data_IF_978565376097
#
_entry.id   IF_978565376097
#
_cell.length_a   1.000
_cell.length_b   1.000
_cell.length_c   1.000
_cell.angle_alpha   90.00
_cell.angle_beta   90.00
_cell.angle_gamma   90.00
#
_symmetry.space_group_name_H-M   'P 1'
#
loop_
_entity.id
_entity.type
_entity.pdbx_description
1 polymer ?
#
# COMPACT_ATOMS: atom_id res chain seq x y z
N UNK A 1 12.37 42.38 -5.77
CA UNK A 1 13.44 41.62 -5.71
C UNK A 1 13.89 42.34 -3.74
N UNK A 2 12.72 43.01 -3.37
CA UNK A 2 12.83 43.76 -1.98
C UNK A 2 11.51 41.99 -0.87
N UNK A 3 11.09 42.44 -1.36
CA UNK A 3 9.88 40.71 -1.04
C UNK A 3 10.52 39.47 -1.01
N UNK A 4 11.62 39.14 -1.45
CA UNK A 4 12.01 37.67 -1.20
C UNK A 4 12.94 37.92 0.17
N UNK A 5 14.17 38.87 0.37
CA UNK A 5 15.03 38.89 1.29
C UNK A 5 13.54 39.30 2.64
N UNK A 6 12.58 39.59 2.88
CA UNK A 6 11.85 39.58 4.02
C UNK A 6 11.26 38.35 4.59
N UNK A 7 10.95 37.56 3.52
CA UNK A 7 10.23 36.10 3.70
C UNK A 7 11.67 35.41 4.28
N UNK A 8 12.98 35.46 3.76
CA UNK A 8 13.81 34.95 4.24
C UNK A 8 14.73 34.87 5.84
N UNK A 9 14.39 36.78 6.53
CA UNK A 9 14.82 36.94 7.73
C UNK A 9 13.45 36.18 8.14
N UNK A 10 12.26 35.82 8.56
CA UNK A 10 11.52 35.78 9.05
C UNK A 10 11.66 33.98 9.18
N UNK A 11 12.13 33.75 8.56
CA UNK A 11 11.91 32.17 8.62
C UNK A 11 13.17 31.43 8.87
N UNK A 12 14.21 32.45 8.93
CA UNK A 12 15.31 32.32 10.03
C UNK A 12 15.32 32.79 11.12
N UNK A 13 14.73 33.54 11.55
CA UNK A 13 14.22 34.35 12.74
C UNK A 13 13.62 33.17 14.02
N UNK A 14 12.48 32.73 13.13
CA UNK A 14 11.79 31.76 13.86
C UNK A 14 11.85 30.23 14.16
N UNK A 15 12.90 29.78 13.01
CA UNK A 15 13.84 28.48 13.53
C UNK A 15 15.32 28.99 14.53
N UNK A 16 15.61 29.85 14.82
CA UNK A 16 16.46 30.07 15.47
C UNK A 16 16.22 30.05 17.21
N UNK A 17 15.05 30.57 17.23
CA UNK A 17 14.02 31.12 18.72
C UNK A 17 13.62 29.27 19.03
N UNK A 18 13.24 28.22 17.83
CA UNK A 18 12.99 26.90 18.65
C UNK A 18 13.73 25.88 18.37
N UNK A 19 14.90 25.83 17.81
CA UNK A 19 16.32 24.94 17.67
C UNK A 19 17.14 25.44 18.99
N UNK A 20 16.76 26.04 20.30
CA UNK A 20 17.23 25.82 21.30
C UNK A 20 17.04 25.11 22.27
N UNK A 21 15.78 23.76 22.16
CA UNK A 21 14.95 22.54 22.83
C UNK A 21 15.23 21.36 21.60
N UNK A 22 15.20 21.17 20.60
CA UNK A 22 15.36 20.14 19.98
C UNK A 22 16.37 20.11 18.69
N UNK A 23 17.24 19.00 18.95
CA UNK A 23 18.30 19.03 17.74
C UNK A 23 17.62 18.56 16.52
N UNK A 24 18.27 19.23 15.55
CA UNK A 24 18.17 19.12 14.07
C UNK A 24 17.95 17.65 13.71
N UNK A 25 18.59 16.32 14.18
CA UNK A 25 17.95 14.61 14.42
C UNK A 25 16.68 15.19 14.22
N UNK A 26 16.18 15.61 15.69
CA UNK A 26 14.66 15.42 14.87
C UNK A 26 13.52 16.04 14.51
N UNK A 27 13.75 16.99 14.64
CA UNK A 27 13.21 17.81 13.04
C UNK A 27 13.32 17.66 11.95
N UNK A 28 14.59 17.39 11.61
CA UNK A 28 15.02 17.04 10.08
C UNK A 28 15.21 14.97 9.69
N UNK A 29 15.28 14.79 10.88
CA UNK A 29 15.24 12.97 10.55
C UNK A 29 16.88 13.07 10.34
N UNK A 30 17.76 13.42 10.10
CA UNK A 30 19.15 12.95 10.28
C UNK A 30 19.69 11.79 10.28
N UNK A 31 20.18 11.10 9.38
CA UNK A 31 20.93 9.72 9.73
C UNK A 31 21.91 10.05 10.75
N UNK A 32 22.27 9.90 12.00
CA UNK A 32 23.46 9.57 12.88
C UNK A 32 24.79 9.48 12.11
N UNK A 33 25.79 9.96 11.77
CA UNK A 33 26.70 9.91 10.77
C UNK A 33 27.87 9.05 10.71
N UNK A 34 27.97 8.20 9.95
CA UNK A 34 28.26 6.52 10.23
C UNK A 34 30.26 7.26 10.93
N UNK A 35 30.37 6.63 12.02
CA UNK A 35 31.93 6.90 12.52
C UNK A 35 32.69 7.34 11.78
N UNK A 36 33.53 8.11 12.16
CA UNK A 36 35.24 8.73 11.20
C UNK A 36 35.78 7.53 11.55
N UNK A 37 36.49 7.44 10.33
CA UNK A 37 37.54 6.54 10.19
C UNK A 37 38.59 8.00 10.07
N UNK A 38 39.43 7.75 10.67
CA UNK A 38 40.74 8.83 10.86
C UNK A 38 41.37 8.08 9.25
N UNK A 39 41.59 8.91 7.80
CA UNK A 39 42.29 9.03 7.55
C UNK A 39 43.07 10.02 7.32
N UNK A 40 44.32 10.37 7.20
CA UNK A 40 45.42 11.77 6.52
C UNK A 40 45.17 11.48 5.24
N UNK A 41 44.48 12.65 4.36
CA UNK A 41 45.04 12.35 2.98
C UNK A 41 44.80 13.61 2.34
N UNK A 42 45.89 14.37 1.91
CA UNK A 42 45.60 15.38 1.52
C UNK A 42 44.87 15.71 -0.16
N UNK A 43 44.13 16.82 -0.38
CA UNK A 43 43.91 17.46 -1.11
C UNK A 43 42.72 17.48 -2.32
N UNK A 44 41.65 17.08 -2.23
CA UNK A 44 40.43 17.34 -3.20
C UNK A 44 39.44 17.21 -2.74
N UNK A 45 38.52 19.01 -2.31
CA UNK A 45 37.74 18.61 -1.45
C UNK A 45 36.10 17.99 -1.91
N UNK A 46 36.34 16.50 -0.96
CA UNK A 46 35.34 15.79 -0.69
C UNK A 46 34.23 16.39 -0.16
N UNK A 47 33.29 17.00 -0.47
CA UNK A 47 31.95 17.55 0.27
C UNK A 47 31.47 16.16 0.59
N UNK A 48 31.48 16.09 1.84
CA UNK A 48 30.45 15.24 2.18
C UNK A 48 28.93 15.56 1.93
N UNK A 49 27.93 14.63 1.07
CA UNK A 49 26.89 14.80 0.71
C UNK A 49 25.81 13.93 2.06
N UNK A 50 24.71 14.55 1.92
CA UNK A 50 23.35 13.87 3.11
C UNK A 50 22.57 14.02 2.45
N UNK A 51 21.56 13.24 2.43
CA UNK A 51 20.47 12.89 1.91
C UNK A 51 19.34 12.92 3.05
N UNK A 52 18.72 14.25 2.95
CA UNK A 52 17.22 13.95 4.07
C UNK A 52 16.33 13.32 3.41
N UNK A 53 14.80 13.08 4.43
CA UNK A 53 13.61 13.33 3.41
C UNK A 53 12.51 14.22 4.64
N UNK A 54 11.58 14.73 3.61
CA UNK A 54 10.46 15.45 4.36
C UNK A 54 9.31 15.12 3.57
N UNK A 55 8.27 15.37 4.40
CA UNK A 55 7.18 14.83 4.16
C UNK A 55 5.88 15.32 4.60
N UNK A 56 5.05 15.46 3.32
CA UNK A 56 3.89 17.05 3.70
C UNK A 56 2.35 15.54 3.19
N UNK A 57 1.02 16.60 4.13
CA UNK A 57 0.10 16.37 3.13
C UNK A 57 -0.17 17.57 1.94
N UNK A 58 -0.44 16.37 0.96
CA UNK A 58 -0.87 17.65 -0.65
C UNK A 58 -2.55 17.66 -0.77
N UNK A 59 -2.55 16.66 -0.26
CA UNK A 59 -4.36 16.21 -0.53
C UNK A 59 -5.22 15.75 0.71
N UNK A 60 -6.30 16.09 0.89
CA UNK A 60 -6.93 15.71 1.67
C UNK A 60 -7.60 14.75 1.33
N UNK A 61 -8.61 13.64 1.31
CA UNK A 61 -9.80 12.95 0.68
C UNK A 61 -10.64 12.90 1.47
N UNK A 62 -11.93 13.46 2.14
CA UNK A 62 -12.97 12.61 3.38
C UNK A 62 -14.07 13.37 2.73
N UNK A 63 -15.33 13.14 3.63
CA UNK A 63 -16.40 12.80 2.74
C UNK A 63 -17.15 13.82 2.38
N UNK A 64 -16.92 15.27 2.66
CA UNK A 64 -16.90 16.70 2.05
C UNK A 64 -16.46 16.65 0.92
N UNK A 65 -14.74 16.44 0.87
CA UNK A 65 -13.88 16.57 -0.83
C UNK A 65 -14.94 15.41 -1.75
N UNK A 66 -15.68 14.81 -0.91
CA UNK A 66 -16.22 13.97 -2.16
C UNK A 66 -17.76 14.07 -2.63
N UNK A 67 -18.18 15.15 -1.60
CA UNK A 67 -19.48 15.64 -1.72
C UNK A 67 -20.51 14.45 -1.17
N UNK A 68 -20.20 13.69 0.05
CA UNK A 68 -20.85 12.97 0.65
C UNK A 68 -21.77 13.79 1.70
N UNK A 69 -22.83 13.08 2.20
CA UNK A 69 -24.08 13.59 3.38
C UNK A 69 -23.25 13.72 4.79
N UNK A 70 -22.78 12.51 4.72
CA UNK A 70 -22.14 12.72 6.60
C UNK A 70 -20.40 11.68 5.96
N UNK A 71 -20.08 12.11 7.31
CA UNK A 71 -18.26 11.80 7.61
C UNK A 71 -18.47 10.15 7.52
N UNK A 72 -19.81 9.49 8.01
CA UNK A 72 -19.50 8.30 8.11
C UNK A 72 -20.20 7.17 6.87
N UNK A 73 -20.35 7.69 5.78
CA UNK A 73 -20.24 7.49 4.32
C UNK A 73 -18.94 7.47 3.94
N UNK A 74 -17.98 8.01 4.31
CA UNK A 74 -16.67 7.49 4.00
C UNK A 74 -15.35 6.85 4.92
N UNK A 75 -15.01 5.49 4.48
CA UNK A 75 -13.95 5.18 5.52
C UNK A 75 -12.97 4.71 4.43
N UNK A 76 -11.75 5.25 4.02
CA UNK A 76 -11.07 4.68 3.16
C UNK A 76 -10.66 3.82 3.52
N UNK A 77 -10.29 2.49 2.62
CA UNK A 77 -9.69 1.12 3.37
C UNK A 77 -8.50 0.70 2.72
N UNK A 78 -8.42 0.63 1.19
CA UNK A 78 -7.36 0.43 0.56
C UNK A 78 -7.81 1.13 -1.06
N UNK A 79 -6.47 1.34 -1.45
CA UNK A 79 -6.25 2.07 -2.81
C UNK A 79 -5.62 1.36 -4.23
N UNK A 80 -5.81 1.96 -5.06
CA UNK A 80 -4.45 1.41 -6.28
C UNK A 80 -4.76 2.63 -7.24
N UNK A 81 -4.51 3.07 -8.09
CA UNK A 81 -4.20 4.06 -9.08
C UNK A 81 -3.88 3.48 -10.67
N UNK A 82 -4.38 3.98 -12.11
CA UNK A 82 -4.47 3.45 -13.20
C UNK A 82 -4.39 5.48 -13.78
N UNK A 83 -3.68 5.49 -14.30
CA UNK A 83 -3.04 7.36 -15.23
C UNK A 83 -3.36 8.07 -13.39
N UNK A 84 -4.80 8.91 -14.24
CA UNK A 84 -5.21 10.08 -13.36
C UNK A 84 -6.25 9.39 -12.25
N UNK A 85 -6.68 7.98 -12.40
CA UNK A 85 -8.01 7.53 -11.82
C UNK A 85 -7.30 6.82 -10.78
N UNK A 86 -7.67 7.62 -9.24
CA UNK A 86 -7.45 6.64 -8.12
C UNK A 86 -8.85 5.74 -7.61
N UNK A 87 -8.64 4.48 -7.68
CA UNK A 87 -9.58 3.70 -7.28
C UNK A 87 -9.58 3.69 -5.44
N UNK A 88 -10.81 4.20 -4.96
CA UNK A 88 -10.46 4.21 -3.56
C UNK A 88 -11.55 3.02 -2.84
N UNK A 89 -11.47 1.86 -2.23
CA UNK A 89 -12.28 1.25 -1.55
C UNK A 89 -12.57 1.83 -0.16
N UNK A 90 -14.18 1.70 -0.07
CA UNK A 90 -14.89 2.49 0.68
C UNK A 90 -15.98 1.61 0.76
N UNK A 91 -15.93 1.92 2.90
CA UNK A 91 -16.83 1.47 3.49
C UNK A 91 -17.65 2.26 4.27
N UNK A 92 -19.19 2.65 3.37
CA UNK A 92 -19.88 3.73 3.78
C UNK A 92 -20.90 3.07 4.90
N UNK A 93 -22.07 3.74 5.47
CA UNK A 93 -23.44 3.32 6.03
C UNK A 93 -24.05 2.29 4.92
N UNK A 94 -23.97 2.48 3.39
CA UNK A 94 -24.57 1.57 2.77
C UNK A 94 -23.84 0.48 2.44
N UNK A 95 -22.87 0.56 2.56
CA UNK A 95 -21.96 -1.15 2.35
C UNK A 95 -20.64 -0.78 1.68
N UNK A 96 -19.94 -1.43 0.89
CA UNK A 96 -18.89 -1.51 0.34
C UNK A 96 -19.22 -1.13 -1.01
N UNK A 97 -18.31 0.05 -1.75
CA UNK A 97 -18.54 0.51 -3.10
C UNK A 97 -17.17 0.98 -3.79
N UNK A 98 -16.61 1.17 -4.62
CA UNK A 98 -15.34 1.57 -4.75
C UNK A 98 -15.64 2.99 -6.08
N UNK A 99 -14.86 3.73 -5.19
CA UNK A 99 -15.13 5.18 -5.87
C UNK A 99 -13.85 5.48 -6.68
N UNK A 100 -13.99 6.49 -7.50
CA UNK A 100 -13.30 6.62 -8.60
C UNK A 100 -13.36 8.27 -8.17
N UNK A 101 -11.81 8.82 -8.34
CA UNK A 101 -11.36 9.88 -8.14
C UNK A 101 -10.29 10.55 -9.33
N UNK A 102 -10.55 11.77 -9.79
CA UNK A 102 -9.32 11.91 -10.83
C UNK A 102 -8.35 12.70 -9.53
N UNK A 103 -6.78 12.23 -9.99
CA UNK A 103 -5.76 12.66 -8.87
C UNK A 103 -5.54 14.23 -9.87
N UNK A 104 -5.67 14.59 -10.53
CA UNK A 104 -5.02 15.64 -11.30
C UNK A 104 -6.33 17.01 -11.09
N UNK A 105 -7.67 16.26 -11.01
CA UNK A 105 -9.18 17.58 -11.21
C UNK A 105 -9.36 17.44 -9.49
N UNK A 106 -9.11 17.01 -8.30
CA UNK A 106 -9.22 16.53 -6.83
C UNK A 106 -10.71 16.44 -6.86
N UNK A 107 -11.35 15.53 -7.71
CA UNK A 107 -12.81 15.48 -7.47
C UNK A 107 -13.00 14.03 -7.60
N UNK A 108 -14.38 13.89 -7.14
CA UNK A 108 -15.04 12.36 -7.65
C UNK A 108 -15.67 12.48 -8.83
N UNK A 109 -15.01 11.30 -9.11
CA UNK A 109 -15.76 10.88 -11.11
C UNK A 109 -16.94 10.10 -10.68
N UNK A 110 -16.67 9.15 -10.15
CA UNK A 110 -17.98 8.51 -10.06
C UNK A 110 -18.19 7.26 -9.02
N UNK A 111 -19.26 6.74 -8.67
CA UNK A 111 -18.87 5.03 -7.65
C UNK A 111 -19.77 4.09 -8.60
N UNK A 112 -18.89 3.11 -8.06
CA UNK A 112 -19.29 1.52 -8.62
C UNK A 112 -19.66 0.74 -7.35
N UNK A 113 -21.01 0.85 -6.77
CA UNK A 113 -21.77 0.13 -5.93
C UNK A 113 -22.03 -1.33 -6.12
N UNK A 114 -22.61 -1.01 -7.85
CA UNK A 114 -23.38 -2.63 -8.00
C UNK A 114 -23.23 -2.78 -9.80
N UNK A 115 -23.54 -3.89 -9.80
CA UNK A 115 -23.63 -3.91 -11.64
C UNK A 115 -24.91 -4.88 -12.30
N UNK A 116 -25.10 -4.87 -13.37
CA UNK A 116 -25.44 -6.06 -13.85
C UNK A 116 -25.14 -7.27 -14.20
N UNK A 117 -25.38 -8.30 -13.89
CA UNK A 117 -24.64 -9.64 -14.67
C UNK A 117 -25.62 -10.72 -14.48
N UNK A 118 -26.25 -11.16 -15.82
CA UNK A 118 -27.44 -12.59 -15.95
C UNK A 118 -28.63 -11.98 -15.52
N UNK A 119 -29.19 -11.25 -15.74
CA UNK A 119 -30.40 -10.60 -16.32
C UNK A 119 -30.26 -10.11 -14.44
N UNK A 120 -29.47 -10.01 -13.80
CA UNK A 120 -30.03 -9.49 -12.36
C UNK A 120 -28.78 -8.04 -11.67
N UNK A 121 -29.07 -7.45 -10.98
CA UNK A 121 -28.12 -6.23 -9.86
C UNK A 121 -27.18 -7.23 -9.00
N UNK A 122 -25.94 -7.21 -9.26
CA UNK A 122 -25.20 -7.18 -8.48
C UNK A 122 -24.46 -6.33 -7.80
N UNK A 123 -23.64 -6.21 -6.16
CA UNK A 123 -23.26 -5.66 -5.25
C UNK A 123 -22.29 -5.82 -4.92
N UNK A 124 -21.13 -5.17 -4.16
CA UNK A 124 -20.04 -5.94 -3.38
C UNK A 124 -20.79 -6.62 -2.22
N UNK A 125 -20.78 -7.78 -1.60
CA UNK A 125 -21.07 -8.43 -0.30
C UNK A 125 -20.48 -7.96 0.65
N UNK A 126 -19.49 -7.74 0.94
CA UNK A 126 -18.60 -7.64 1.90
C UNK A 126 -17.86 -6.30 1.35
N UNK A 127 -16.61 -5.89 2.49
CA UNK A 127 -15.27 -5.18 2.37
C UNK A 127 -14.70 -5.45 0.89
N UNK A 128 -14.48 -4.54 0.50
CA UNK A 128 -13.46 -4.86 -0.60
C UNK A 128 -11.56 -4.64 0.33
N UNK A 129 -11.04 -5.48 -0.10
CA UNK A 129 -9.56 -5.93 0.89
C UNK A 129 -8.58 -5.16 -0.41
N UNK A 130 -8.38 -5.50 -1.56
CA UNK A 130 -7.23 -5.20 -2.58
C UNK A 130 -7.79 -4.76 -4.20
N UNK A 131 -7.00 -3.92 -4.66
CA UNK A 131 -7.46 -3.51 -5.60
C UNK A 131 -6.57 -3.38 -6.55
N UNK A 132 -6.57 -4.23 -7.61
CA UNK A 132 -5.21 -4.36 -8.54
C UNK A 132 -5.62 -4.27 -10.16
N UNK A 133 -5.20 -3.01 -10.62
CA UNK A 133 -5.19 -2.58 -12.35
C UNK A 133 -4.06 -3.37 -12.87
N UNK A 134 -4.42 -3.88 -13.89
CA UNK A 134 -3.63 -4.55 -14.78
C UNK A 134 -4.07 -4.87 -15.95
N UNK A 135 -3.29 -3.86 -16.93
CA UNK A 135 -3.63 -4.17 -18.47
C UNK A 135 -4.54 -3.55 -18.70
N UNK A 136 -6.04 -3.93 -19.09
CA UNK A 136 -7.23 -3.15 -19.39
C UNK A 136 -8.45 -4.03 -18.38
N UNK A 137 -7.72 -4.42 -17.55
CA UNK A 137 -8.43 -5.02 -16.21
C UNK A 137 -8.59 -4.50 -14.92
N UNK A 138 -9.40 -4.72 -14.07
CA UNK A 138 -9.39 -4.30 -12.56
C UNK A 138 -9.95 -5.25 -11.92
N UNK A 139 -9.03 -5.88 -11.26
CA UNK A 139 -9.42 -6.73 -10.37
C UNK A 139 -9.53 -6.50 -8.57
N UNK A 140 -10.82 -6.69 -7.84
CA UNK A 140 -11.22 -6.35 -6.73
C UNK A 140 -12.13 -7.93 -6.14
N UNK A 141 -10.83 -7.48 -4.89
CA UNK A 141 -11.07 -8.76 -4.18
C UNK A 141 -11.79 -8.57 -2.78
N UNK A 142 -12.95 -9.11 -2.35
CA UNK A 142 -13.50 -8.75 -1.36
C UNK A 142 -13.72 -10.15 -0.37
N UNK A 143 -14.11 -9.78 0.32
CA UNK A 143 -13.90 -10.39 2.06
C UNK A 143 -14.36 -11.62 2.01
N UNK A 144 -15.77 -11.75 0.99
CA UNK A 144 -16.21 -12.88 0.80
C UNK A 144 -16.34 -13.85 -0.12
N UNK A 145 -14.58 -14.23 -0.38
CA UNK A 145 -14.26 -14.81 -1.18
C UNK A 145 -14.27 -14.90 -2.83
N UNK A 146 -14.21 -13.85 -2.97
CA UNK A 146 -14.86 -13.22 -4.62
C UNK A 146 -13.56 -12.09 -4.81
N UNK A 147 -12.91 -12.08 -6.23
CA UNK A 147 -12.26 -11.60 -6.95
C UNK A 147 -13.27 -11.38 -8.08
N UNK A 148 -13.61 -9.95 -8.13
CA UNK A 148 -14.58 -9.39 -9.11
C UNK A 148 -13.23 -8.89 -10.24
N UNK A 149 -13.95 -8.94 -11.18
CA UNK A 149 -12.71 -8.89 -12.66
C UNK A 149 -14.09 -7.46 -13.37
N UNK A 150 -13.35 -6.41 -13.38
CA UNK A 150 -13.78 -5.58 -14.32
C UNK A 150 -13.28 -5.38 -15.49
N UNK A 151 -13.50 -4.77 -17.03
CA UNK A 151 -13.10 -3.93 -17.93
C UNK A 151 -12.68 -2.43 -17.89
N UNK A 152 -11.79 -2.27 -17.62
CA UNK A 152 -11.28 -0.56 -17.83
C UNK A 152 -11.04 -0.40 -19.45
N UNK A 153 -11.64 1.12 -19.42
CA UNK A 153 -12.20 2.05 -18.57
C UNK A 153 -13.29 2.26 -18.52
N UNK A 154 -14.15 1.79 -19.00
CA UNK A 154 -15.93 1.03 -18.51
C UNK A 154 -16.31 0.82 -17.30
N UNK A 155 -15.18 0.23 -16.89
CA UNK A 155 -15.71 -0.74 -15.41
C UNK A 155 -17.00 -1.75 -15.83
N UNK A 156 -17.21 -2.00 -17.22
CA UNK A 156 -17.94 -2.94 -17.39
C UNK A 156 -17.24 -4.20 -16.86
N UNK A 157 -18.53 -4.97 -15.74
CA UNK A 157 -18.47 -6.38 -15.27
C UNK A 157 -17.98 -7.39 -16.33
N UNK A 158 -16.66 -8.07 -16.42
CA UNK A 158 -16.20 -9.14 -16.99
C UNK A 158 -16.49 -10.29 -16.59
N UNK A 159 -16.31 -11.09 -15.36
CA UNK A 159 -16.14 -12.12 -14.41
C UNK A 159 -16.10 -12.38 -13.05
N UNK A 160 -16.11 -13.22 -12.30
CA UNK A 160 -15.62 -13.67 -10.73
C UNK A 160 -15.03 -14.61 -10.76
N UNK A 161 -13.85 -14.40 -10.46
CA UNK A 161 -13.18 -15.82 -9.47
C UNK A 161 -13.33 -16.04 -7.86
N UNK A 162 -13.68 -17.18 -7.54
CA UNK A 162 -14.60 -17.82 -6.56
C UNK A 162 -16.25 -17.19 -6.40
N UNK A 163 -16.64 -18.16 -5.64
CA UNK A 163 -18.03 -18.34 -5.17
C UNK A 163 -18.62 -17.60 -4.28
N UNK A 164 -17.74 -16.74 -3.44
CA UNK A 164 -18.10 -16.37 -1.91
C UNK A 164 -18.29 -17.48 -0.84
N UNK A 165 -17.95 -18.60 -1.32
CA UNK A 165 -18.17 -19.87 -0.14
C UNK A 165 -16.60 -20.43 0.27
N UNK A 166 -16.05 -21.03 1.54
CA UNK A 166 -15.22 -20.85 2.27
C UNK A 166 -14.41 -21.73 1.57
N UNK A 167 -14.87 -23.35 1.02
CA UNK A 167 -14.40 -24.32 0.70
C UNK A 167 -14.10 -24.04 -0.95
N UNK A 168 -14.59 -22.58 -1.68
CA UNK A 168 -14.00 -22.39 -2.86
C UNK A 168 -12.71 -22.20 -3.46
N UNK A 169 -12.65 -21.98 -4.22
CA UNK A 169 -10.73 -21.31 -4.72
C UNK A 169 -10.12 -20.29 -4.25
N UNK A 170 -11.07 -19.68 -4.34
CA UNK A 170 -10.56 -17.99 -3.39
C UNK A 170 -10.77 -18.11 -1.51
N UNK A 171 -10.41 -17.85 -1.20
CA UNK A 171 -10.70 -18.00 0.36
C UNK A 171 -10.49 -16.58 0.77
N UNK A 172 -11.21 -15.51 0.73
CA UNK A 172 -11.19 -14.53 1.90
C UNK A 172 -9.71 -13.47 1.71
N UNK A 173 -9.79 -13.47 0.61
CA UNK A 173 -8.17 -12.77 -0.35
C UNK A 173 -7.87 -11.40 0.38
N UNK A 174 -7.00 -11.49 1.48
CA UNK A 174 -6.76 -9.68 1.89
C UNK A 174 -5.95 -8.79 1.19
N UNK A 175 -4.82 -9.50 0.62
CA UNK A 175 -3.83 -8.77 -0.41
C UNK A 175 -4.24 -9.28 -2.00
N UNK A 176 -3.71 -9.13 -2.88
CA UNK A 176 -3.83 -9.30 -4.17
C UNK A 176 -2.40 -8.32 -4.97
N UNK A 177 -2.15 -9.50 -5.65
CA UNK A 177 -0.89 -8.79 -7.07
C UNK A 177 -1.59 -8.94 -8.25
N UNK A 178 -1.05 -8.72 -9.51
CA UNK A 178 -1.15 -8.93 -10.61
C UNK A 178 0.39 -9.12 -11.20
N UNK A 179 0.98 -9.98 -11.96
CA UNK A 179 2.28 -10.16 -12.46
C UNK A 179 2.17 -11.30 -13.50
N UNK A 180 2.77 -10.61 -14.23
CA UNK A 180 3.49 -11.67 -15.54
C UNK A 180 2.27 -12.80 -16.38
N UNK A 181 0.79 -12.45 -16.30
CA UNK A 181 -0.09 -13.04 -16.34
C UNK A 181 -0.80 -13.93 -14.88
N UNK A 182 -0.20 -13.91 -14.39
CA UNK A 182 -0.69 -14.67 -12.90
C UNK A 182 -1.26 -13.88 -11.43
N UNK A 183 -2.57 -13.94 -11.24
CA UNK A 183 -2.72 -12.99 -10.09
C UNK A 183 -2.43 -14.04 -8.80
N UNK A 184 -2.04 -13.22 -7.72
CA UNK A 184 -1.51 -13.53 -6.68
C UNK A 184 -2.21 -13.26 -5.43
N UNK A 185 -2.96 -14.06 -4.77
CA UNK A 185 -4.25 -13.62 -4.03
C UNK A 185 -3.72 -13.99 -2.50
N UNK A 186 -3.30 -13.72 -1.61
CA UNK A 186 -3.15 -14.24 -0.46
C UNK A 186 -4.65 -14.23 0.19
N UNK A 187 -4.72 -15.39 1.50
CA UNK A 187 -5.94 -15.45 2.16
C UNK A 187 -5.75 -15.20 3.47
N UNK A 188 -6.90 -15.37 4.22
CA UNK A 188 -7.35 -14.90 5.69
C UNK A 188 -5.79 -15.99 6.42
N UNK A 189 -5.60 -17.55 5.73
CA UNK A 189 -5.03 -18.50 6.83
C UNK A 189 -3.41 -18.13 6.01
N UNK A 190 -3.19 -17.21 5.30
CA UNK A 190 -1.64 -17.16 5.07
C UNK A 190 -1.43 -17.85 4.04
N UNK A 191 -2.07 -18.25 3.41
CA UNK A 191 -2.03 -19.26 1.76
C UNK A 191 -2.37 -18.15 0.75
N UNK A 192 -1.19 -18.31 -0.17
CA UNK A 192 -1.26 -17.66 -1.51
C UNK A 192 -1.23 -18.07 -2.68
N UNK A 193 -3.18 -18.23 -2.98
CA UNK A 193 -3.49 -19.08 -4.19
C UNK A 193 -3.18 -18.10 -5.29
N UNK A 194 -2.45 -18.39 -6.42
CA UNK A 194 -2.16 -18.38 -7.85
C UNK A 194 -3.28 -18.73 -8.61
N UNK A 195 -3.76 -17.88 -9.84
CA UNK A 195 -4.55 -18.11 -10.56
C UNK A 195 -3.82 -17.22 -12.05
N UNK A 196 -4.08 -17.80 -13.05
CA UNK A 196 -4.00 -17.57 -14.51
C UNK A 196 -4.38 -16.36 -14.93
N UNK A 197 -4.17 -15.07 -14.99
CA UNK A 197 -5.16 -13.91 -16.01
C UNK A 197 -6.09 -14.61 -17.02
N UNK A 198 -5.54 -15.57 -17.56
CA UNK A 198 -6.23 -16.05 -19.45
C UNK A 198 -7.41 -17.06 -18.64
N UNK A 199 -7.37 -17.63 -17.89
CA UNK A 199 -9.01 -18.36 -16.97
C UNK A 199 -9.44 -17.69 -16.77
N UNK A 200 -9.50 -16.18 -16.25
CA UNK A 200 -10.78 -15.00 -15.71
C UNK A 200 -11.17 -14.61 -16.98
N UNK A 201 -12.40 -15.23 -17.60
CA UNK A 201 -13.16 -15.10 -18.71
C UNK A 201 -14.75 -14.97 -18.29
N UNK A 202 -15.39 -14.80 -19.03
CA UNK A 202 -17.28 -14.70 -18.80
C UNK A 202 -17.12 -15.96 -18.69
N UNK A 203 -17.12 -16.92 -19.57
CA UNK A 203 -16.81 -18.71 -19.84
C UNK A 203 -17.32 -19.32 -18.50
N UNK A 204 -15.67 -18.99 -17.58
CA UNK A 204 -15.02 -19.44 -16.37
C UNK A 204 -15.60 -18.59 -15.34
N UNK A 205 -16.76 -17.86 -15.41
CA UNK A 205 -17.72 -17.12 -14.14
C UNK A 205 -17.68 -18.30 -13.02
N UNK A 206 -17.07 -18.29 -11.54
CA UNK A 206 -17.24 -19.06 -10.39
C UNK A 206 -16.20 -19.89 -10.57
N UNK A 207 -15.61 -20.60 -12.40
CA UNK A 207 -15.11 -21.59 -12.24
C UNK A 207 -13.35 -21.87 -12.47
N UNK A 208 -13.21 -20.79 -12.07
CA UNK A 208 -11.28 -20.69 -12.47
C UNK A 208 -11.05 -21.19 -10.94
N UNK A 209 -10.22 -22.35 -11.35
CA UNK A 209 -9.41 -23.25 -10.67
C UNK A 209 -8.07 -22.61 -9.82
N UNK A 210 -7.46 -22.80 -8.77
CA UNK A 210 -6.08 -22.45 -8.30
C UNK A 210 -5.45 -23.15 -9.29
N UNK A 211 -4.49 -22.37 -9.58
CA UNK A 211 -3.35 -22.67 -10.62
C UNK A 211 -1.92 -23.53 -9.60
N UNK A 212 -1.92 -23.13 -8.94
CA UNK A 212 -0.53 -22.45 -7.83
C UNK A 212 -1.18 -22.65 -6.38
N UNK A 213 -0.54 -22.70 -5.46
CA UNK A 213 -0.03 -21.90 -4.08
C UNK A 213 1.35 -21.75 -3.41
N UNK A 214 1.24 -20.64 -2.76
CA UNK A 214 2.57 -20.69 -1.64
C UNK A 214 2.14 -20.34 -0.34
N UNK A 215 2.80 -21.21 0.22
CA UNK A 215 2.66 -20.97 1.92
C UNK A 215 3.93 -20.91 2.57
N UNK A 216 4.06 -19.96 3.97
CA UNK A 216 4.89 -19.85 4.80
C UNK A 216 5.10 -21.84 5.24
N UNK A 217 6.74 -21.77 5.79
CA UNK A 217 6.13 -22.89 6.60
C UNK A 217 5.55 -22.83 7.42
N UNK A 218 4.80 -23.79 8.02
CA UNK A 218 3.66 -24.36 8.65
C UNK A 218 2.41 -24.34 8.46
N UNK A 219 2.17 -25.49 8.94
CA UNK A 219 0.40 -26.30 8.39
C UNK A 219 -0.49 -25.23 8.86
N UNK A 220 -1.23 -25.27 7.12
CA UNK A 220 -2.57 -24.66 7.56
C UNK A 220 -3.63 -25.24 8.25
N UNK A 221 -3.52 -24.10 9.59
CA UNK A 221 -3.31 -24.76 10.77
C UNK A 221 -3.43 -23.54 12.15
N UNK A 222 -4.92 -22.81 11.95
CA UNK A 222 -5.17 -21.60 13.04
C UNK A 222 -4.26 -20.59 13.26
N UNK A 223 -2.75 -20.06 12.63
CA UNK A 223 -2.46 -18.89 13.24
C UNK A 223 -2.18 -18.05 11.79
N UNK A 224 -3.86 -17.70 11.36
CA UNK A 224 -4.20 -17.09 10.21
C UNK A 224 -3.27 -15.61 10.52
N UNK A 225 -2.12 -15.20 10.13
CA UNK A 225 -1.89 -14.08 10.09
C UNK A 225 -2.66 -13.31 9.21
N UNK A 226 -3.07 -11.86 9.81
CA UNK A 226 -3.34 -11.18 8.78
C UNK A 226 -2.39 -10.28 7.85
N UNK A 227 -2.55 -10.70 6.45
CA UNK A 227 -1.71 -9.49 5.19
C UNK A 227 -1.85 -8.71 4.40
N UNK A 228 -1.98 -7.56 4.52
CA UNK A 228 -3.04 -6.63 3.68
C UNK A 228 -1.93 -6.28 2.63
N UNK A 229 -0.92 -6.45 2.42
CA UNK A 229 -0.08 -6.05 1.26
C UNK A 229 0.47 -7.02 0.44
N UNK A 230 0.60 -7.17 -0.82
CA UNK A 230 1.84 -8.02 -1.57
C UNK A 230 2.06 -6.48 -2.59
N UNK A 231 3.40 -6.76 -2.44
CA UNK A 231 3.93 -5.85 -3.37
C UNK A 231 5.12 -6.20 -3.76
N UNK A 232 5.75 -5.93 -5.64
CA UNK A 232 6.88 -6.30 -6.40
C UNK A 232 7.94 -5.57 -5.52
N UNK A 233 8.63 -5.66 -5.38
CA UNK A 233 10.54 -5.39 -5.59
C UNK A 233 10.48 -5.27 -6.66
N UNK A 234 12.19 -3.99 -6.38
CA UNK A 234 12.74 -4.12 -7.48
C UNK A 234 13.22 -5.58 -8.66
N UNK A 235 13.80 -5.91 -7.41
CA UNK A 235 14.22 -7.56 -8.14
C UNK A 235 13.13 -8.35 -8.84
N UNK A 236 11.99 -8.15 -8.41
CA UNK A 236 10.55 -8.54 -9.03
C UNK A 236 10.06 -9.61 -8.14
N UNK A 237 10.29 -9.69 -6.92
CA UNK A 237 10.07 -10.87 -5.58
C UNK A 237 8.43 -9.58 -5.21
N UNK A 238 7.78 -11.02 -4.87
CA UNK A 238 6.78 -10.34 -4.11
C UNK A 238 6.98 -10.22 -2.64
N UNK A 239 6.62 -9.21 -1.52
CA UNK A 239 6.92 -8.87 -0.84
C UNK A 239 5.52 -8.77 0.31
N UNK A 240 4.94 -9.74 1.28
CA UNK A 240 4.06 -10.21 1.62
C UNK A 240 4.35 -9.52 3.34
N UNK A 241 3.52 -8.71 3.92
CA UNK A 241 3.33 -8.87 5.04
C UNK A 241 2.93 -9.76 5.99
N UNK A 242 3.49 -10.03 7.29
CA UNK A 242 3.14 -11.49 8.19
C UNK A 242 2.54 -10.75 9.41
N UNK A 243 1.91 -10.14 9.52
CA UNK A 243 1.36 -9.48 10.78
C UNK A 243 1.11 -9.89 12.39
N UNK A 244 0.96 -11.22 12.58
CA UNK A 244 1.53 -12.25 13.32
C UNK A 244 2.24 -12.83 13.53
N UNK A 245 3.19 -13.16 12.43
CA UNK A 245 4.83 -13.42 12.87
C UNK A 245 5.69 -12.03 12.90
N UNK A 246 4.93 -11.30 12.67
CA UNK A 246 5.52 -9.97 12.64
C UNK A 246 7.01 -9.86 11.73
N UNK A 247 6.95 -10.71 10.62
CA UNK A 247 7.71 -10.56 9.56
C UNK A 247 7.17 -9.82 7.99
N UNK A 248 8.01 -9.91 7.29
CA UNK A 248 7.89 -9.68 5.78
C UNK A 248 8.55 -11.20 5.02
N UNK A 249 7.52 -11.83 4.28
CA UNK A 249 8.02 -12.35 3.62
C UNK A 249 7.80 -12.39 2.30
N UNK A 250 8.92 -13.62 1.63
CA UNK A 250 9.04 -13.48 0.22
C UNK A 250 8.64 -14.36 -1.02
N UNK A 251 7.93 -13.79 -2.10
CA UNK A 251 7.59 -14.98 -2.64
C UNK A 251 8.77 -14.43 -4.06
N UNK A 252 9.19 -15.77 -4.22
CA UNK A 252 9.91 -15.72 -6.03
C UNK A 252 8.66 -15.81 -6.76
N UNK A 253 8.20 -14.90 -8.33
CA UNK A 253 7.39 -15.54 -8.98
C UNK A 253 7.91 -16.51 -9.88
N UNK A 254 9.51 -16.63 -10.14
CA UNK A 254 10.29 -17.37 -11.26
C UNK A 254 9.85 -18.43 -10.68
N UNK A 255 9.65 -18.86 -9.19
CA UNK A 255 9.37 -20.23 -8.79
C UNK A 255 7.86 -21.02 -9.53
N UNK A 256 7.01 -20.01 -9.78
CA UNK A 256 5.79 -20.25 -10.71
C UNK A 256 6.45 -20.72 -12.00
N UNK A 257 6.49 -22.55 -12.46
CA UNK A 257 6.27 -22.45 -13.86
C UNK A 257 5.12 -23.46 -13.84
N UNK A 258 4.93 -24.09 -15.29
CA UNK A 258 4.37 -25.08 -16.23
C UNK A 258 4.37 -26.61 -15.24
N UNK A 259 6.07 -26.35 -15.43
CA UNK A 259 6.78 -27.85 -14.92
C UNK A 259 6.18 -28.63 -13.57
N UNK A 260 5.44 -27.52 -12.89
CA UNK A 260 5.16 -27.83 -11.22
C UNK A 260 3.76 -28.62 -11.47
N UNK A 261 3.46 -30.02 -10.68
CA UNK A 261 2.33 -30.65 -10.56
C UNK A 261 1.07 -29.60 -10.36
N UNK A 262 -0.15 -29.88 -10.54
CA UNK A 262 -1.17 -29.09 -10.27
C UNK A 262 -1.22 -28.82 -8.55
N UNK A 263 -1.64 -27.94 -8.30
CA UNK A 263 -1.73 -27.40 -6.73
C UNK A 263 -0.87 -27.62 -6.11
N UNK A 264 0.92 -27.47 -6.60
CA UNK A 264 1.90 -27.88 -6.00
C UNK A 264 2.00 -26.40 -5.06
N UNK A 265 2.68 -26.64 -3.86
CA UNK A 265 3.40 -25.66 -3.12
C UNK A 265 4.83 -25.16 -3.33
N UNK A 266 4.76 -23.53 -3.32
CA UNK A 266 5.95 -23.20 -3.11
C UNK A 266 6.31 -22.65 -1.88
N UNK A 267 7.40 -22.41 -1.21
CA UNK A 267 7.61 -22.03 0.52
C UNK A 267 7.94 -20.53 -0.40
N UNK A 268 7.37 -19.71 0.90
CA UNK A 268 7.52 -18.57 1.58
C UNK A 268 8.94 -18.19 2.55
N UNK A 269 10.26 -17.81 1.60
CA UNK A 269 10.90 -17.39 2.33
C UNK A 269 10.33 -16.32 3.36
N UNK A 270 11.77 -16.33 4.21
CA UNK A 270 11.14 -15.14 5.42
C UNK A 270 12.08 -13.83 5.42
N UNK A 271 12.26 -12.67 5.01
CA UNK A 271 13.31 -11.44 5.11
C UNK A 271 13.79 -12.00 6.76
N UNK A 272 15.49 -11.66 6.70
CA UNK A 272 15.96 -11.66 7.92
C UNK A 272 15.49 -10.54 8.64
N UNK A 273 14.69 -9.32 8.35
CA UNK A 273 13.84 -8.72 9.40
C UNK A 273 13.04 -8.69 10.04
N UNK A 274 13.24 -8.49 11.06
CA UNK A 274 11.74 -7.69 12.26
C UNK A 274 11.88 -6.36 11.85
N UNK A 275 10.66 -6.53 11.68
CA UNK A 275 10.58 -4.89 11.79
C UNK A 275 9.95 -4.55 13.13
N UNK A 276 10.31 -5.02 14.38
CA UNK A 276 9.99 -5.34 16.15
C UNK A 276 8.21 -4.84 16.07
N UNK A 277 7.11 -4.43 15.23
CA UNK A 277 5.87 -4.38 15.46
C UNK A 277 5.41 -5.23 14.34
N UNK A 278 3.74 -5.46 14.25
CA UNK A 278 3.19 -6.01 13.44
C UNK A 278 2.83 -5.05 12.45
N UNK A 279 3.30 -5.93 11.32
CA UNK A 279 3.01 -4.64 10.00
C UNK A 279 2.05 -5.28 9.31
N UNK A 280 1.13 -4.34 8.80
CA UNK A 280 -0.43 -4.50 8.32
C UNK A 280 -0.24 -4.43 6.85
N UNK A 281 0.15 -3.47 6.39
CA UNK A 281 0.52 -2.66 5.02
C UNK A 281 2.00 -2.62 4.46
N UNK A 282 2.32 -2.75 3.53
CA UNK A 282 3.36 -2.01 3.16
C UNK A 282 3.76 -1.44 1.44
N UNK A 283 4.14 -0.33 1.52
CA UNK A 283 4.23 0.30 0.08
C UNK A 283 5.62 0.79 0.20
N UNK A 284 6.47 0.53 -1.27
CA UNK A 284 7.64 1.09 -1.44
C UNK A 284 7.74 2.06 -2.36
N UNK A 285 8.50 3.30 -1.74
CA UNK A 285 8.60 4.07 -2.22
C UNK A 285 9.95 5.28 -2.84
N UNK A 286 10.39 5.08 -3.95
CA UNK A 286 12.21 5.62 -4.00
C UNK A 286 12.84 4.27 -3.39
N UNK A 287 13.80 4.64 -2.21
CA UNK A 287 14.68 3.80 -1.88
C UNK A 287 14.25 3.46 -0.65
N UNK A 288 13.11 3.52 0.24
CA UNK A 288 12.44 3.18 1.47
C UNK A 288 11.38 2.41 1.31
N UNK A 289 10.96 1.95 2.22
CA UNK A 289 9.78 0.92 2.76
C UNK A 289 8.87 1.44 3.61
N UNK A 290 7.93 1.53 3.22
CA UNK A 290 6.94 2.13 4.43
C UNK A 290 5.81 1.52 4.60
N UNK A 291 5.48 0.97 6.38
CA UNK A 291 4.99 0.26 6.37
C UNK A 291 3.28 0.36 7.76
N UNK A 292 2.15 0.32 7.39
CA UNK A 292 1.30 0.94 8.51
C UNK A 292 1.46 -0.28 9.44
N UNK A 293 1.08 -0.69 10.52
CA UNK A 293 0.72 -1.70 11.22
C UNK A 293 -0.02 -1.79 12.80
N UNK A 294 0.19 -2.24 13.91
CA UNK A 294 -0.24 -2.14 15.09
C UNK A 294 -0.21 -1.02 16.22
N UNK A 295 0.22 -0.19 15.63
CA UNK A 295 0.80 1.38 16.43
C UNK A 295 0.01 2.40 15.36
N UNK A 296 -0.06 3.71 15.74
CA UNK A 296 -0.62 5.13 15.23
C UNK A 296 0.53 5.57 14.51
N UNK A 297 1.35 4.87 14.15
CA UNK A 297 2.68 5.51 13.24
C UNK A 297 2.86 4.79 11.79
N UNK A 298 2.85 5.46 10.83
CA UNK A 298 3.71 5.05 9.69
C UNK A 298 4.97 4.49 10.14
N UNK A 299 5.57 3.20 9.53
CA UNK A 299 6.94 2.90 10.23
C UNK A 299 7.94 2.70 9.09
N UNK A 300 9.28 3.35 8.74
CA UNK A 300 10.01 3.36 7.53
C UNK A 300 11.08 2.68 7.58
N UNK A 301 11.39 1.92 6.80
CA UNK A 301 12.44 0.84 6.68
C UNK A 301 13.57 1.66 5.99
N UNK A 302 14.63 1.64 6.17
CA UNK A 302 16.08 2.20 5.61
C UNK A 302 16.77 1.02 5.20
N UNK A 303 17.27 0.74 3.74
CA UNK A 303 17.81 -0.46 3.18
C UNK A 303 19.10 -0.56 4.11
N UNK A 304 20.01 0.73 3.79
CA UNK A 304 20.86 0.75 4.01
C UNK A 304 21.93 0.74 5.07
N UNK A 305 20.73 1.12 6.24
CA UNK A 305 20.95 0.53 7.82
C UNK A 305 20.32 -0.45 8.16
N UNK A 306 19.66 -1.80 7.40
CA UNK A 306 19.11 -2.15 7.30
C UNK A 306 18.05 -2.43 8.99
N UNK A 307 16.97 -1.21 8.93
CA UNK A 307 16.39 -0.83 10.31
C UNK A 307 15.21 -0.34 10.30
N UNK A 308 14.01 -0.63 10.84
CA UNK A 308 13.06 0.05 10.55
C UNK A 308 13.02 0.81 12.11
N UNK A 309 13.73 2.60 11.80
CA UNK A 309 14.48 3.07 12.90
C UNK A 309 13.37 4.38 12.92
N UNK A 310 12.52 4.79 12.13
CA UNK A 310 11.56 5.76 11.65
C UNK A 310 10.30 6.06 11.67
N UNK A 311 9.36 6.63 12.30
CA UNK A 311 8.36 6.87 12.80
C UNK A 311 7.51 7.79 12.24
N UNK A 312 6.65 8.41 11.23
CA UNK A 312 5.70 9.10 11.01
C UNK A 312 4.48 9.03 11.57
N UNK A 313 4.19 10.17 12.31
CA UNK A 313 2.89 10.27 13.10
C UNK A 313 2.45 11.59 12.77
N UNK A 314 3.17 12.62 12.26
CA UNK A 314 2.88 13.74 11.88
C UNK A 314 3.70 14.22 10.52
N UNK A 315 3.16 14.58 9.70
CA UNK A 315 3.63 15.08 8.14
C UNK A 315 2.98 16.71 8.38
N UNK A 316 3.67 17.29 7.75
CA UNK A 316 3.26 18.82 7.53
C UNK A 316 2.41 19.08 6.70
N UNK A 317 1.04 19.47 7.36
CA UNK A 317 -0.79 19.65 7.25
C UNK A 317 -1.54 18.46 7.67
N UNK A 318 -0.89 17.71 8.43
CA UNK A 318 -1.96 16.13 8.46
C UNK A 318 -0.77 15.44 10.25
N UNK A 319 -1.46 15.13 11.04
CA UNK A 319 -1.36 14.23 12.21
C UNK A 319 -1.90 13.16 12.11
N UNK A 320 -1.32 11.72 11.66
CA UNK A 320 -2.43 10.77 11.96
C UNK A 320 -2.98 10.08 13.26
N UNK A 321 -4.31 9.46 13.02
CA UNK A 321 -4.43 9.24 14.21
C UNK A 321 -4.73 7.63 14.41
N UNK A 322 -4.74 6.61 13.07
CA UNK A 322 -5.05 5.59 13.00
C UNK A 322 -4.86 4.97 11.12
N UNK A 323 -3.14 5.40 10.81
CA UNK A 323 -2.92 4.39 9.75
C UNK A 323 -3.04 3.46 9.24
N UNK A 324 -4.20 3.02 8.93
CA UNK A 324 -4.35 1.89 8.84
C UNK A 324 -3.59 0.75 6.97
N UNK A 325 -3.90 1.76 6.01
CA UNK A 325 -3.14 1.36 4.76
C UNK A 325 -2.45 2.37 4.24
N UNK A 326 -1.27 2.23 3.44
CA UNK A 326 -0.11 2.51 2.83
C UNK A 326 -0.22 2.50 0.92
N UNK A 327 0.02 2.86 0.64
CA UNK A 327 -0.05 2.85 -1.11
C UNK A 327 0.47 3.88 -1.85
N UNK A 328 1.92 3.46 -2.65
CA UNK A 328 2.91 4.08 -3.33
C UNK A 328 1.94 3.94 -4.48
N UNK A 329 2.13 5.72 -5.18
CA UNK A 329 2.26 5.74 -6.21
C UNK A 329 2.81 5.76 -7.32
N UNK A 330 4.10 6.27 -6.77
CA UNK A 330 5.54 6.33 -7.26
C UNK A 330 6.52 6.75 -6.29
N UNK A 331 7.37 6.90 -6.73
CA UNK A 331 8.98 7.25 -5.59
C UNK A 331 8.55 8.34 -4.53
N UNK A 332 7.77 9.10 -4.92
CA UNK A 332 7.74 10.68 -3.94
C UNK A 332 6.08 10.59 -3.56
N UNK A 333 5.45 9.72 -4.27
CA UNK A 333 3.78 9.67 -3.73
C UNK A 333 2.88 9.11 -2.97
N UNK A 334 2.90 8.78 -1.60
CA UNK A 334 1.92 7.61 -1.32
C UNK A 334 0.85 8.29 -0.32
N UNK A 335 -0.15 7.05 -0.78
CA UNK A 335 -1.92 7.15 0.06
C UNK A 335 -1.55 6.32 1.43
N UNK A 336 -2.39 7.36 2.39
CA UNK A 336 -2.50 6.89 3.82
C UNK A 336 -3.56 6.99 3.90
N UNK A 337 -4.34 5.72 4.14
CA UNK A 337 -5.47 5.88 4.46
C UNK A 337 -5.46 5.94 6.39
N UNK A 338 -6.13 6.74 7.09
CA UNK A 338 -6.85 7.31 8.32
C UNK A 338 -7.97 6.95 8.60
N UNK A 339 -8.24 5.70 9.40
CA UNK A 339 -9.10 5.35 9.42
C UNK A 339 -10.28 5.21 10.83
N UNK A 340 -9.08 6.26 11.48
CA UNK A 340 -10.07 6.57 13.24
C UNK A 340 -11.43 7.46 13.03
N UNK A 341 -12.51 6.85 13.50
CA UNK A 341 -13.79 7.57 13.50
C UNK A 341 -14.02 8.69 13.28
N UNK A 342 -12.94 9.49 14.47
CA UNK A 342 -12.82 11.14 13.66
C UNK A 342 -12.49 11.90 12.71
N UNK A 343 -11.76 10.80 12.15
CA UNK A 343 -10.73 11.41 10.78
C UNK A 343 -11.06 11.23 9.44
N UNK A 344 -11.31 9.23 9.21
CA UNK A 344 -11.98 9.02 7.83
C UNK A 344 -11.37 9.74 6.35
N UNK A 345 -9.98 9.77 6.61
CA UNK A 345 -9.51 10.68 5.66
C UNK A 345 -8.57 9.75 4.90
N UNK A 346 -8.29 9.57 3.48
CA UNK A 346 -7.41 9.55 2.43
C UNK A 346 -6.26 10.51 2.55
N UNK A 347 -4.76 10.26 2.92
CA UNK A 347 -3.77 11.22 2.95
C UNK A 347 -2.88 11.42 1.80
N UNK A 348 -3.12 12.18 0.81
CA UNK A 348 -2.10 12.26 -0.55
C UNK A 348 -0.61 12.61 -0.04
N UNK A 349 0.21 11.61 0.67
CA UNK A 349 1.64 11.91 1.55
C UNK A 349 2.40 12.50 0.21
N UNK A 350 3.01 13.52 0.20
CA UNK A 350 4.20 13.81 -0.67
C UNK A 350 6.24 13.47 0.05
N UNK A 351 6.49 12.57 -0.69
CA UNK A 351 8.17 12.35 0.15
C UNK A 351 8.66 13.10 -0.88
N UNK A 352 9.70 14.28 -0.12
CA UNK A 352 10.73 14.94 -0.46
C UNK A 352 12.12 14.36 -0.01
N UNK A 353 13.07 14.37 -0.79
CA UNK A 353 14.05 13.58 -0.60
C UNK A 353 15.23 15.20 -1.63
N UNK A 354 16.05 15.59 -0.36
CA UNK A 354 16.67 16.30 -0.74
C UNK A 354 18.71 16.50 -0.21
N UNK A 355 19.76 17.19 -0.67
CA UNK A 355 20.97 16.86 -0.32
C UNK A 355 21.22 17.58 0.20
N UNK A 356 22.25 17.60 1.15
CA UNK A 356 22.80 18.69 1.73
C UNK A 356 24.25 18.57 1.72
N UNK A 357 25.22 19.09 1.40
CA UNK A 357 26.35 19.17 0.57
C UNK A 357 27.06 20.00 2.12
N UNK A 358 28.55 19.69 2.80
CA UNK A 358 28.89 20.27 3.79
C UNK A 358 30.11 20.39 2.93
#
# INVERSE_FOLDING_TARGET
MKIYAYILIVLSGVLTAQCSKVTLDEICGYPSAPGGGNGEGEGNGDYTSYWYYSYEAAQLIDAETLGMETAEDFTPYTVAHLGDTLFIANIGKAGSSLLLFSIKKGKRLGTLQSWQHDGGEKSFGSQIEAIVPSGNRLYVAERQSRIHVFRLPELSYLTCIGNGQWSGPVFQAQAMTVKDGLIFARDKNGMVSIYKEEDATPENYQKVNRYRRASGNGSPGNNGFASHSMQPDAEGHLLLTDYEGKKIRVLDPALVNDDMANDASIDLDDLSLSPGFKPKTLALCGDRWYATGDNDAINIYERQSDEWSKKIKTVKGYAFSQPARIYAQNDSVLWVSDTHSSKRTLVKMLVHKGEIRE
#
